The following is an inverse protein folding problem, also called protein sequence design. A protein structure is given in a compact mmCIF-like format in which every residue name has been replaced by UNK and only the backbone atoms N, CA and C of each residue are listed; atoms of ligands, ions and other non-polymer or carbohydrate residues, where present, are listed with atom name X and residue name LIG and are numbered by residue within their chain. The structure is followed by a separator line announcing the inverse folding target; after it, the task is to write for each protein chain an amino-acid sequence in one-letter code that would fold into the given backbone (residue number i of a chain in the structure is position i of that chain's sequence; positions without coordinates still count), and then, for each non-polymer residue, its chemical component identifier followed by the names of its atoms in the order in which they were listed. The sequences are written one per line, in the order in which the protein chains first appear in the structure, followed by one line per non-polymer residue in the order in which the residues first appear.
data_IF_645723933013
#
_entry.id   IF_645723933013
#
_cell.length_a   1.000
_cell.length_b   1.000
_cell.length_c   1.000
_cell.angle_alpha   90.00
_cell.angle_beta   90.00
_cell.angle_gamma   90.00
#
_symmetry.space_group_name_H-M   'P 1'
#
loop_
_entity.id
_entity.type
_entity.pdbx_description
1 polymer ?
#
# COMPACT_ATOMS: atom_id res chain seq x y z
N UNK A 1 4.75 0.79 5.27
CA UNK A 1 3.99 1.71 4.27
C UNK A 1 3.95 2.99 4.34
N UNK A 2 3.73 3.92 5.35
CA UNK A 2 4.03 5.15 5.70
C UNK A 2 5.15 5.40 5.73
N UNK A 3 6.54 4.63 6.24
CA UNK A 3 7.67 5.19 7.06
C UNK A 3 8.48 5.41 5.57
N UNK A 4 8.56 4.59 4.77
CA UNK A 4 9.27 4.00 3.52
C UNK A 4 9.08 4.68 2.40
N UNK A 5 7.49 4.66 2.47
CA UNK A 5 6.63 5.36 1.08
C UNK A 5 5.63 6.24 1.19
N UNK A 6 5.57 6.81 2.26
CA UNK A 6 4.76 7.86 2.45
C UNK A 6 2.95 7.74 2.21
N UNK A 7 2.81 6.26 2.62
CA UNK A 7 1.38 5.83 2.13
C UNK A 7 0.91 5.21 3.36
N UNK A 8 0.12 6.38 3.59
CA UNK A 8 -0.52 5.97 4.96
C UNK A 8 -1.85 5.23 5.01
N UNK A 9 -2.14 3.98 5.55
CA UNK A 9 -2.48 2.50 5.69
C UNK A 9 -3.15 2.17 6.83
N UNK A 10 -4.33 1.13 6.87
CA UNK A 10 -4.78 1.14 7.97
C UNK A 10 -4.59 -0.25 7.77
N UNK A 11 -4.15 -0.92 8.94
CA UNK A 11 -3.99 -2.38 8.68
C UNK A 11 -5.41 -3.20 9.45
N UNK A 12 -6.08 -4.51 8.41
CA UNK A 12 -6.92 -4.92 8.83
C UNK A 12 -6.55 -6.43 9.35
N UNK A 13 -6.43 -6.30 10.72
CA UNK A 13 -6.18 -7.41 11.59
C UNK A 13 -7.10 -8.00 11.94
N UNK A 14 -7.82 -9.13 11.13
CA UNK A 14 -8.68 -10.15 11.47
C UNK A 14 -8.72 -11.25 12.14
N UNK A 15 -8.61 -12.27 13.07
CA UNK A 15 -8.36 -13.59 13.24
C UNK A 15 -8.40 -14.39 11.74
N UNK A 16 -9.51 -14.09 10.78
CA UNK A 16 -9.54 -15.40 9.77
C UNK A 16 -8.95 -14.02 8.59
N UNK A 17 -8.36 -13.46 8.36
CA UNK A 17 -7.78 -12.16 7.30
C UNK A 17 -7.13 -11.56 7.84
N UNK A 18 -5.63 -11.14 7.47
CA UNK A 18 -4.93 -10.09 7.14
C UNK A 18 -4.61 -9.44 6.05
N UNK A 19 -5.11 -7.69 6.32
CA UNK A 19 -4.92 -7.03 5.13
C UNK A 19 -4.49 -5.71 5.30
N UNK A 20 -4.66 -5.41 4.27
CA UNK A 20 -4.35 -3.42 4.15
C UNK A 20 -5.44 -3.17 3.52
N UNK A 21 -6.25 -2.11 4.11
CA UNK A 21 -6.61 -1.41 3.78
C UNK A 21 -6.34 -0.07 3.23
N UNK A 22 -6.68 0.75 2.24
CA UNK A 22 -6.14 1.50 1.05
C UNK A 22 -7.30 2.31 0.52
N UNK A 23 -7.61 3.34 0.86
CA UNK A 23 -8.69 4.42 0.66
C UNK A 23 -7.74 5.48 -0.16
N UNK A 24 -8.32 5.73 -1.66
CA UNK A 24 -7.54 6.98 -2.27
C UNK A 24 -8.66 7.98 -2.04
N UNK A 25 -7.83 9.15 -2.20
CA UNK A 25 -8.82 10.58 -1.43
C UNK A 25 -8.75 11.13 -2.94
N UNK A 26 -9.66 12.26 -3.45
CA UNK A 26 -9.79 13.18 -4.58
C UNK A 26 -8.66 13.82 -4.34
N UNK A 27 -8.13 13.93 -3.45
CA UNK A 27 -6.92 14.64 -3.28
C UNK A 27 -5.69 14.11 -3.58
N UNK A 28 -5.60 12.83 -3.86
CA UNK A 28 -4.41 12.16 -4.14
C UNK A 28 -4.18 12.20 -5.84
N UNK A 29 -2.62 12.44 -6.42
CA UNK A 29 -2.42 13.06 -7.13
C UNK A 29 -2.35 11.89 -8.22
N UNK A 30 -1.87 12.24 -9.18
CA UNK A 30 -1.63 10.39 -10.57
C UNK A 30 -0.06 9.70 -10.03
N UNK A 31 0.98 11.15 -10.09
CA UNK A 31 2.15 10.43 -9.53
C UNK A 31 2.65 10.01 -7.68
N UNK A 32 1.24 10.17 -7.19
CA UNK A 32 1.22 9.39 -5.62
C UNK A 32 0.82 7.93 -5.84
N UNK A 33 -0.53 7.92 -6.80
CA UNK A 33 -1.09 6.76 -7.30
C UNK A 33 0.00 5.75 -7.78
N UNK A 34 1.04 6.17 -8.91
CA UNK A 34 1.70 5.39 -9.79
C UNK A 34 2.52 4.99 -8.65
N UNK A 35 3.55 5.68 -8.00
CA UNK A 35 4.55 5.54 -6.94
C UNK A 35 3.39 4.09 -5.86
N UNK A 36 2.59 4.22 -5.61
CA UNK A 36 1.94 3.22 -4.83
C UNK A 36 2.11 2.16 -5.93
N UNK A 37 1.55 2.05 -7.15
CA UNK A 37 1.05 0.64 -7.67
C UNK A 37 2.32 0.39 -8.00
N UNK A 38 3.39 0.74 -8.27
CA UNK A 38 4.69 0.48 -8.45
C UNK A 38 5.04 -0.12 -7.69
N UNK A 39 4.91 0.20 -6.09
CA UNK A 39 5.51 -0.48 -5.05
C UNK A 39 4.78 -2.05 -4.74
N UNK A 40 3.49 -1.86 -5.49
CA UNK A 40 2.62 -2.81 -5.48
C UNK A 40 2.89 -4.39 -5.92
N UNK A 41 3.72 -3.46 -7.26
CA UNK A 41 3.93 -4.54 -8.36
C UNK A 41 5.58 -4.95 -8.36
N UNK A 42 5.83 -4.66 -7.09
CA UNK A 42 7.55 -4.70 -6.95
C UNK A 42 7.33 -5.70 -5.72
N UNK A 43 6.24 -5.84 -4.83
CA UNK A 43 5.89 -6.73 -3.73
C UNK A 43 5.15 -7.92 -4.49
N UNK A 44 4.80 -7.60 -5.60
CA UNK A 44 4.09 -9.04 -6.07
C UNK A 44 5.07 -9.79 -7.06
N UNK A 45 6.13 -9.02 -7.32
CA UNK A 45 7.29 -9.69 -8.05
C UNK A 45 7.82 -10.59 -6.87
N UNK A 46 8.22 -9.88 -6.42
CA UNK A 46 9.90 -10.27 -5.18
C UNK A 46 9.50 -10.53 -4.29
N UNK A 47 7.78 -10.57 -3.48
CA UNK A 47 7.71 -11.20 -1.96
C UNK A 47 7.66 -10.32 -1.11
N UNK A 48 7.51 -9.92 0.06
CA UNK A 48 7.73 -8.91 0.72
C UNK A 48 9.05 -8.62 1.43
N UNK A 49 9.73 -7.45 1.47
CA UNK A 49 10.88 -7.49 1.88
C UNK A 49 11.24 -7.31 3.41
N UNK A 50 11.96 -8.58 3.66
CA UNK A 50 12.08 -9.57 5.22
C UNK A 50 13.32 -7.91 5.95
#
# INVERSE_FOLDING_TARGET
LFDKHHIFTVPIMHQEFQGIRITPNVYTTLDELDRFCDQMELIARNGLPT
#
